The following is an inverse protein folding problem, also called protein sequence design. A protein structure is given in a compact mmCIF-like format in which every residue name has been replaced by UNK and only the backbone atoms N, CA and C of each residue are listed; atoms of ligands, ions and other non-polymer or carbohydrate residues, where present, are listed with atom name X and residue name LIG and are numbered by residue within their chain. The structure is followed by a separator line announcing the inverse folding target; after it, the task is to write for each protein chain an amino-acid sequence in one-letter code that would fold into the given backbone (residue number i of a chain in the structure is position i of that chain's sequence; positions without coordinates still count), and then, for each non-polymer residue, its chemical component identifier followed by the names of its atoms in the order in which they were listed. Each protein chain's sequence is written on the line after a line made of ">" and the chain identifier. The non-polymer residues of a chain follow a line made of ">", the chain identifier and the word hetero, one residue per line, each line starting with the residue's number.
data_IF_730222236033
#
_entry.id   IF_730222236033
#
_cell.length_a   1.000
_cell.length_b   1.000
_cell.length_c   1.000
_cell.angle_alpha   90.00
_cell.angle_beta   90.00
_cell.angle_gamma   90.00
#
_symmetry.space_group_name_H-M   'P 1'
#
loop_
_entity.id
_entity.type
_entity.pdbx_description
1 polymer ?
#
# COMPACT_ATOMS: atom_id res chain seq x y z
N UNK A 1 16.35 8.23 -10.96
CA UNK A 1 15.88 7.28 -10.24
C UNK A 1 14.56 7.41 -11.21
N UNK A 2 13.26 7.45 -11.16
CA UNK A 2 11.71 7.84 -11.83
C UNK A 2 12.22 7.67 -13.76
N UNK A 3 12.80 8.15 -14.35
CA UNK A 3 13.45 7.77 -15.51
C UNK A 3 13.98 6.26 -15.48
N UNK A 4 14.62 6.27 -14.91
CA UNK A 4 14.91 4.77 -15.21
C UNK A 4 14.05 3.51 -15.11
N UNK A 5 13.00 3.63 -13.81
CA UNK A 5 12.23 3.01 -13.59
C UNK A 5 11.30 2.91 -15.03
N UNK A 6 10.63 4.26 -15.72
CA UNK A 6 10.12 4.17 -16.37
C UNK A 6 10.47 3.72 -17.84
N UNK A 7 11.87 3.54 -18.21
CA UNK A 7 12.61 3.01 -19.06
C UNK A 7 12.36 1.64 -19.38
N UNK A 8 12.37 1.01 -17.55
CA UNK A 8 12.46 -0.35 -18.15
C UNK A 8 10.75 -0.83 -17.71
N UNK A 9 10.18 0.27 -18.44
CA UNK A 9 8.40 -0.03 -18.56
C UNK A 9 7.63 0.08 -17.26
N UNK A 10 7.88 0.29 -15.78
CA UNK A 10 7.54 0.52 -14.92
C UNK A 10 6.41 1.47 -14.85
N UNK A 11 5.22 1.04 -14.83
CA UNK A 11 3.98 2.78 -14.79
C UNK A 11 3.70 2.82 -13.70
N UNK A 12 4.04 1.94 -12.73
CA UNK A 12 3.37 2.51 -11.23
C UNK A 12 4.18 2.60 -10.15
N UNK A 13 4.63 3.87 -9.68
CA UNK A 13 5.57 3.95 -8.49
C UNK A 13 4.59 3.97 -6.88
N UNK A 14 4.66 2.80 -6.08
CA UNK A 14 4.51 2.71 -5.37
C UNK A 14 5.47 3.39 -3.74
N UNK A 15 5.42 4.28 -3.62
CA UNK A 15 7.03 5.05 -2.69
C UNK A 15 6.66 5.23 -0.92
N UNK A 16 7.34 3.66 -0.45
CA UNK A 16 6.99 3.92 0.78
C UNK A 16 7.92 3.42 1.55
N UNK A 17 7.91 1.76 2.21
CA UNK A 17 8.72 1.03 3.23
C UNK A 17 9.98 0.89 2.45
N UNK A 18 10.34 0.91 1.43
CA UNK A 18 11.59 0.86 0.61
C UNK A 18 12.35 2.09 0.73
N UNK A 19 11.40 3.15 0.32
CA UNK A 19 11.95 4.41 0.64
C UNK A 19 11.60 5.26 1.89
N UNK A 20 12.19 4.20 2.83
CA UNK A 20 12.15 4.85 4.64
C UNK A 20 10.84 5.83 4.67
N UNK A 21 9.86 6.08 3.87
CA UNK A 21 8.67 7.27 4.10
C UNK A 21 8.65 7.88 5.33
N UNK A 22 8.35 6.43 6.34
CA UNK A 22 8.18 6.46 7.50
C UNK A 22 9.07 7.91 8.52
N UNK A 23 10.48 8.11 8.05
CA UNK A 23 11.01 8.81 8.64
C UNK A 23 11.41 10.34 8.12
N UNK A 24 10.20 10.76 7.21
CA UNK A 24 10.28 11.69 6.55
C UNK A 24 9.10 12.79 7.56
N UNK A 25 9.91 13.84 7.84
CA UNK A 25 9.18 14.64 8.87
C UNK A 25 7.70 15.39 8.04
N UNK A 26 7.50 15.70 8.58
CA UNK A 26 6.08 16.50 8.30
C UNK A 26 6.18 18.10 7.51
N UNK A 27 7.60 18.38 7.86
CA UNK A 27 7.42 19.88 7.60
C UNK A 27 8.34 19.49 5.73
N UNK A 28 9.26 17.96 5.51
CA UNK A 28 9.79 18.12 4.56
C UNK A 28 8.73 17.38 3.61
N UNK A 29 7.52 16.38 3.93
CA UNK A 29 6.62 15.70 3.20
C UNK A 29 6.13 16.70 1.88
N UNK A 30 5.41 17.72 2.36
CA UNK A 30 4.86 18.68 1.26
C UNK A 30 5.96 18.81 -0.31
N UNK A 31 6.73 19.11 0.31
CA UNK A 31 8.32 19.26 -0.92
C UNK A 31 8.51 17.69 -1.27
N UNK A 32 8.67 16.78 -0.77
CA UNK A 32 8.71 15.52 -1.20
C UNK A 32 7.72 15.19 -2.27
N UNK A 33 6.23 15.51 -1.96
CA UNK A 33 5.18 15.23 -2.80
C UNK A 33 5.58 15.78 -4.27
N UNK A 34 5.87 17.04 -3.48
CA UNK A 34 5.80 17.94 -4.92
C UNK A 34 7.37 17.36 -5.99
N UNK A 35 8.08 16.70 -5.55
CA UNK A 35 9.02 16.39 -5.97
C UNK A 35 8.80 15.12 -6.85
N UNK A 36 7.84 14.50 -6.28
CA UNK A 36 7.50 13.00 -6.78
C UNK A 36 6.79 13.52 -8.02
N UNK A 37 5.93 14.20 -7.76
CA UNK A 37 4.60 14.49 -8.89
C UNK A 37 5.33 15.12 -9.93
N UNK A 38 6.35 15.68 -9.73
CA UNK A 38 6.98 16.56 -11.07
C UNK A 38 8.03 15.72 -11.59
N UNK A 39 8.11 14.80 -11.16
CA UNK A 39 9.45 13.70 -11.51
C UNK A 39 8.53 12.82 -12.43
N UNK A 40 7.87 12.08 -12.09
CA UNK A 40 7.05 11.37 -12.65
C UNK A 40 6.57 11.64 -14.31
N UNK A 41 6.00 10.76 -15.52
CA UNK A 41 6.07 11.38 -16.71
C UNK A 41 4.33 10.88 -16.46
N UNK A 42 3.85 11.33 -17.81
CA UNK A 42 2.48 11.97 -17.81
C UNK A 42 1.87 10.13 -17.98
N UNK A 43 2.25 9.12 -18.20
CA UNK A 43 1.34 8.03 -18.28
C UNK A 43 2.04 6.80 -16.78
N UNK A 44 2.98 7.67 -15.76
CA UNK A 44 3.47 6.49 -14.75
C UNK A 44 2.29 7.30 -13.32
N UNK A 45 1.69 6.44 -12.74
CA UNK A 45 0.76 6.55 -11.57
C UNK A 45 2.07 6.54 -10.07
N UNK A 46 2.07 8.00 -9.80
CA UNK A 46 2.62 7.61 -8.26
C UNK A 46 1.64 7.51 -6.66
N UNK A 47 2.09 6.97 -6.54
CA UNK A 47 1.46 5.84 -4.68
C UNK A 47 2.49 6.81 -3.65
N UNK A 48 2.05 7.72 -3.05
CA UNK A 48 2.99 7.87 -2.03
C UNK A 48 2.36 7.07 -1.14
N UNK A 49 3.15 7.17 0.42
CA UNK A 49 2.65 6.54 1.71
C UNK A 49 2.45 7.36 2.87
N UNK A 50 1.53 7.35 3.60
CA UNK A 50 1.27 7.68 4.98
C UNK A 50 1.20 7.43 6.57
N UNK A 51 1.73 7.68 7.61
CA UNK A 51 1.70 7.28 9.00
C UNK A 51 3.13 6.76 8.85
N UNK A 52 3.86 5.88 10.10
CA UNK A 52 2.15 4.53 10.01
C UNK A 52 1.47 4.89 11.45
N UNK A 53 1.95 5.96 12.07
CA UNK A 53 0.97 6.36 13.24
C UNK A 53 0.05 7.05 12.77
N UNK A 54 -1.15 7.02 13.45
CA UNK A 54 -2.42 7.67 12.76
C UNK A 54 -2.84 8.87 13.03
N UNK A 55 -2.36 9.92 14.06
CA UNK A 55 -2.02 11.11 14.35
C UNK A 55 -0.97 11.66 13.34
N UNK A 56 0.10 11.25 13.09
CA UNK A 56 0.83 11.47 11.75
C UNK A 56 0.09 11.45 10.42
N UNK A 57 -0.29 10.26 10.06
CA UNK A 57 -1.22 10.51 9.22
C UNK A 57 -2.35 11.00 8.48
N UNK A 58 -3.13 11.82 10.06
CA UNK A 58 -4.05 12.80 9.63
C UNK A 58 -3.46 13.90 9.27
N UNK A 59 -2.23 14.43 9.92
CA UNK A 59 -1.58 15.39 9.19
C UNK A 59 -1.07 15.77 7.88
N UNK A 60 -0.73 14.17 7.34
CA UNK A 60 0.03 14.39 6.46
C UNK A 60 -1.05 14.25 5.42
N UNK A 61 -2.27 13.82 5.64
CA UNK A 61 -3.29 13.84 4.97
C UNK A 61 -4.11 15.13 4.55
N UNK A 62 -3.48 16.19 5.75
CA UNK A 62 -4.23 17.33 4.95
C UNK A 62 -2.89 17.94 4.23
N UNK A 63 -2.01 17.61 4.23
CA UNK A 63 -1.01 17.98 2.97
C UNK A 63 -1.20 17.59 1.49
N UNK A 64 -1.65 15.97 1.82
CA UNK A 64 -2.11 15.51 0.35
C UNK A 64 -2.82 16.19 -0.43
N UNK A 65 -4.25 16.92 0.44
CA UNK A 65 -5.52 17.63 -0.24
C UNK A 65 -4.74 18.75 -1.55
N UNK A 66 -3.62 18.86 -1.41
CA UNK A 66 -3.06 20.13 -2.33
C UNK A 66 -1.99 19.07 -3.70
N UNK A 67 -2.38 18.30 -3.72
CA UNK A 67 -1.91 17.00 -4.51
C UNK A 67 -2.94 15.95 -5.46
N UNK A 68 -2.53 15.43 -5.98
CA UNK A 68 -3.73 14.65 -7.64
C UNK A 68 -3.39 13.38 -7.48
N UNK A 69 -2.54 13.03 -6.36
CA UNK A 69 -2.45 11.04 -6.50
C UNK A 69 -3.65 10.39 -6.29
N UNK A 70 -4.10 9.51 -7.03
CA UNK A 70 -4.98 8.81 -7.28
C UNK A 70 -5.45 7.92 -5.65
N UNK A 71 -4.51 7.58 -5.10
CA UNK A 71 -4.58 7.13 -3.89
C UNK A 71 -3.15 7.18 -2.94
N UNK A 72 -3.33 6.42 -1.99
CA UNK A 72 -2.13 6.86 -1.27
C UNK A 72 -2.01 4.88 0.05
N UNK A 73 -1.39 4.62 0.34
CA UNK A 73 -0.59 3.87 1.25
C UNK A 73 -0.48 3.86 2.45
N UNK A 74 -1.66 3.45 3.31
CA UNK A 74 -1.39 3.34 4.94
C UNK A 74 0.04 2.41 5.50
N UNK A 75 0.83 3.02 5.73
CA UNK A 75 2.01 2.37 6.35
C UNK A 75 1.36 1.50 7.35
N UNK A 76 1.82 0.10 7.72
CA UNK A 76 1.51 -0.61 9.09
C UNK A 76 2.03 -0.17 10.38
N UNK A 77 0.86 0.40 11.39
CA UNK A 77 1.37 0.65 12.60
C UNK A 77 1.83 -0.86 13.08
N UNK A 78 2.90 -0.89 13.76
CA UNK A 78 3.03 -2.18 15.09
C UNK A 78 2.53 -2.05 16.09
N UNK A 79 2.39 -1.14 17.14
CA UNK A 79 2.63 -1.02 18.27
C UNK A 79 1.12 -0.58 18.84
N UNK A 80 0.77 -1.17 20.00
CA UNK A 80 -0.85 -0.45 20.44
C UNK A 80 -1.95 -0.37 19.61
N UNK A 81 -2.03 -1.72 18.59
CA UNK A 81 -3.22 -1.20 17.77
C UNK A 81 -4.41 -2.60 18.21
N UNK A 82 -5.59 -2.27 17.65
CA UNK A 82 -6.45 -3.75 17.66
C UNK A 82 -7.32 -3.60 16.24
N UNK A 83 -7.68 -4.57 15.78
CA UNK A 83 -8.38 -5.01 14.20
C UNK A 83 -9.36 -3.75 14.25
N UNK A 84 -10.24 -3.14 15.18
CA UNK A 84 -11.10 -2.57 15.11
C UNK A 84 -11.02 -0.53 15.41
N UNK A 85 -9.25 -1.07 16.18
CA UNK A 85 -9.30 0.71 16.08
C UNK A 85 -8.59 0.52 14.50
N UNK A 86 -7.57 0.36 13.95
CA UNK A 86 -7.00 0.18 12.72
C UNK A 86 -8.25 0.54 11.41
N UNK A 87 -9.88 -0.40 11.50
CA UNK A 87 -10.78 -0.01 10.77
C UNK A 87 -11.08 1.16 11.08
N UNK A 88 -11.29 1.57 12.14
CA UNK A 88 -11.64 3.21 13.08
C UNK A 88 -10.70 3.82 12.06
N UNK A 89 -9.93 3.75 12.51
CA UNK A 89 -8.44 4.50 11.88
C UNK A 89 -8.68 4.79 10.05
N UNK A 90 -8.89 3.82 9.40
CA UNK A 90 -8.93 3.88 7.80
C UNK A 90 -10.30 4.91 7.67
N UNK A 91 -11.11 4.44 7.95
CA UNK A 91 -12.65 5.44 8.17
C UNK A 91 -12.19 6.67 8.18
N UNK A 92 -11.63 7.15 9.21
CA UNK A 92 -11.47 8.27 9.74
C UNK A 92 -10.61 9.02 8.58
N UNK A 93 -9.69 8.51 7.90
CA UNK A 93 -8.28 9.27 7.43
C UNK A 93 -8.83 9.04 5.30
N UNK A 94 -10.06 8.22 4.88
CA UNK A 94 -10.96 8.44 4.31
C UNK A 94 -11.55 9.44 3.98
N UNK A 95 -11.88 9.59 5.31
CA UNK A 95 -13.39 10.74 4.95
C UNK A 95 -12.07 11.58 4.91
N UNK A 96 -11.43 11.98 5.53
CA UNK A 96 -10.54 13.08 5.73
C UNK A 96 -9.55 13.22 4.72
N UNK A 97 -9.51 12.27 3.47
CA UNK A 97 -8.72 12.37 2.09
C UNK A 97 -9.78 12.37 1.23
N UNK A 98 -11.32 11.82 1.49
CA UNK A 98 -11.82 12.16 0.25
C UNK A 98 -11.40 10.90 -0.66
N UNK A 99 -11.18 9.78 -0.85
CA UNK A 99 -10.22 8.91 -1.47
C UNK A 99 -10.28 7.50 -0.80
N UNK A 100 -10.23 6.54 -1.32
CA UNK A 100 -10.40 5.37 -0.92
C UNK A 100 -8.28 4.97 -0.83
N UNK A 101 -8.02 4.39 0.04
CA UNK A 101 -6.47 4.29 0.65
C UNK A 101 -5.86 2.63 -0.29
N UNK A 102 -4.56 2.20 -0.37
CA UNK A 102 -4.29 0.90 -0.23
C UNK A 102 -4.14 0.75 1.19
N UNK A 103 -4.45 -0.45 1.32
CA UNK A 103 -4.55 -1.07 2.86
C UNK A 103 -2.98 -2.21 2.29
N UNK A 104 -2.39 -1.85 3.58
CA UNK A 104 -0.82 -2.72 3.58
C UNK A 104 -1.12 -3.53 4.59
N UNK A 105 -0.96 -5.03 4.48
CA UNK A 105 -0.73 -6.18 5.16
C UNK A 105 0.23 -6.55 5.39
N UNK A 106 1.24 -6.10 6.69
CA UNK A 106 2.42 -6.54 6.73
C UNK A 106 2.58 -7.58 7.85
N UNK A 107 1.97 -8.03 8.51
CA UNK A 107 2.08 -8.39 9.91
C UNK A 107 0.73 -9.39 9.63
N UNK A 108 0.64 -10.35 9.85
CA UNK A 108 -0.20 -11.80 10.76
C UNK A 108 -0.92 -11.27 12.21
N UNK A 109 -2.63 -11.24 11.86
CA UNK A 109 -3.21 -10.95 12.42
C UNK A 109 -3.83 -9.91 12.81
N UNK A 110 -2.77 -8.57 12.04
CA UNK A 110 -3.16 -6.96 11.47
C UNK A 110 -4.70 -6.89 11.78
N UNK A 111 -5.45 -7.60 10.59
CA UNK A 111 -6.67 -7.66 10.27
C UNK A 111 -7.45 -9.21 10.28
N UNK A 112 -8.35 -9.22 10.03
CA UNK A 112 -9.12 -10.52 10.28
C UNK A 112 -9.49 -9.99 8.44
N UNK A 113 -10.25 -11.25 7.68
CA UNK A 113 -10.62 -10.89 6.47
C UNK A 113 -11.85 -10.40 6.65
N UNK A 114 -13.01 -10.69 7.49
CA UNK A 114 -14.02 -10.24 8.10
C UNK A 114 -14.32 -8.45 7.85
N UNK A 115 -12.95 -7.86 8.63
CA UNK A 115 -12.99 -6.50 8.93
C UNK A 115 -12.56 -5.92 7.43
N UNK A 116 -11.54 -6.63 6.27
CA UNK A 116 -11.19 -6.52 5.44
C UNK A 116 -12.14 -5.99 4.64
N UNK A 117 -12.83 -7.14 4.09
CA UNK A 117 -14.01 -7.35 3.30
C UNK A 117 -15.30 -6.25 3.72
N UNK A 118 -15.23 -6.12 5.25
CA UNK A 118 -16.22 -4.68 5.19
C UNK A 118 -15.86 -3.31 5.04
N UNK A 119 -14.62 -3.18 5.09
CA UNK A 119 -13.95 -1.45 4.74
C UNK A 119 -13.60 -1.79 2.78
N UNK A 120 -13.37 -2.57 2.35
CA UNK A 120 -13.84 -2.86 0.65
C UNK A 120 -15.19 -2.70 0.38
N UNK A 121 -15.86 -3.55 1.30
CA UNK A 121 -17.33 -3.10 0.90
C UNK A 121 -17.94 -1.76 1.34
N UNK A 122 -17.55 -1.22 2.17
CA UNK A 122 -17.58 0.22 2.20
C UNK A 122 -17.10 1.14 1.41
N UNK A 123 -16.29 0.81 0.63
CA UNK A 123 -15.32 1.60 -0.47
C UNK A 123 -14.19 2.11 -0.11
N UNK A 124 -13.39 1.99 1.19
CA UNK A 124 -12.66 2.39 1.94
C UNK A 124 -11.50 1.95 1.20
N UNK A 125 -11.30 0.80 0.40
CA UNK A 125 -9.73 0.19 0.20
C UNK A 125 -9.92 0.46 -1.44
N UNK A 126 -8.46 1.10 -1.96
CA UNK A 126 -8.63 0.93 -3.25
C UNK A 126 -8.23 -0.39 -3.77
N UNK A 127 -7.33 -0.78 -3.35
CA UNK A 127 -6.47 -2.54 -3.59
C UNK A 127 -5.46 -3.07 -1.87
N UNK A 128 -5.13 -3.76 -2.07
CA UNK A 128 -3.91 -4.45 -0.58
C UNK A 128 -3.20 -4.42 -1.25
N UNK A 129 -1.98 -4.23 -0.72
CA UNK A 129 -0.85 -4.69 -0.79
C UNK A 129 0.02 -5.69 0.68
N UNK A 130 -0.28 -6.68 -0.50
CA UNK A 130 -0.02 -8.30 0.68
C UNK A 130 1.14 -9.07 0.93
N UNK A 131 2.21 -8.30 2.46
CA UNK A 131 3.52 -8.96 2.50
C UNK A 131 3.41 -9.77 3.67
N UNK A 132 2.70 -10.61 4.38
CA UNK A 132 2.59 -11.25 5.32
C UNK A 132 3.75 -12.50 5.22
N UNK A 133 4.74 -12.64 5.46
CA UNK A 133 5.51 -14.10 5.62
C UNK A 133 4.99 -14.85 5.91
N UNK A 134 5.22 -15.90 4.75
CA UNK A 134 5.14 -17.63 5.46
C UNK A 134 6.22 -18.11 5.39
N UNK A 135 6.52 -19.42 6.34
CA UNK A 135 7.60 -20.28 5.77
C UNK A 135 7.61 -20.77 4.39
N UNK A 136 6.54 -21.13 3.95
CA UNK A 136 5.93 -21.48 2.51
C UNK A 136 5.26 -21.06 1.94
N UNK A 137 5.47 -19.93 1.06
CA UNK A 137 4.26 -19.22 0.49
C UNK A 137 2.86 -20.09 -0.19
N UNK A 138 3.00 -21.20 -0.52
CA UNK A 138 2.05 -21.54 -0.59
C UNK A 138 0.96 -22.22 0.20
N UNK A 139 1.62 -22.13 1.37
CA UNK A 139 0.98 -22.77 2.80
C UNK A 139 0.28 -21.32 3.37
N UNK A 140 -0.46 -20.92 2.75
CA UNK A 140 -0.96 -19.32 3.28
C UNK A 140 -2.78 -19.26 3.57
N UNK A 141 -3.44 -20.27 4.46
CA UNK A 141 -4.51 -20.08 4.38
C UNK A 141 -5.15 -18.82 4.67
N UNK A 142 -4.23 -18.06 5.62
CA UNK A 142 -5.27 -15.99 5.61
C UNK A 142 -4.95 -16.01 3.93
N UNK A 143 -4.06 -16.13 2.98
CA UNK A 143 -4.23 -15.56 1.58
C UNK A 143 -5.22 -15.79 1.03
N UNK A 144 -5.27 -17.29 1.31
CA UNK A 144 -6.59 -17.90 0.47
C UNK A 144 -8.15 -17.30 0.41
N UNK A 145 -7.93 -17.54 2.30
CA UNK A 145 -9.68 -16.42 2.69
C UNK A 145 -9.99 -15.17 2.44
N UNK A 146 -8.99 -14.39 1.97
CA UNK A 146 -8.63 -13.14 1.53
C UNK A 146 -9.48 -13.14 0.49
N UNK A 147 -8.74 -13.80 -0.70
CA UNK A 147 -8.70 -14.03 -2.04
C UNK A 147 -10.43 -14.91 -2.69
N UNK A 148 -10.70 -15.74 -1.54
CA UNK A 148 -11.90 -16.13 -1.96
C UNK A 148 -13.36 -14.92 -1.41
N UNK A 149 -12.78 -13.70 -0.16
CA UNK A 149 -13.86 -13.29 -0.16
C UNK A 149 -13.65 -11.93 -0.64
N UNK A 150 -12.34 -11.22 -1.48
CA UNK A 150 -12.24 -9.75 -1.90
C UNK A 150 -12.00 -10.41 -3.90
N UNK A 151 -11.52 -11.49 -4.13
CA UNK A 151 -11.13 -11.53 -5.25
C UNK A 151 -9.45 -11.39 -5.66
N UNK A 152 -8.73 -11.96 -6.70
CA UNK A 152 -7.44 -11.71 -6.60
C UNK A 152 -7.20 -10.60 -7.00
N UNK A 153 -7.74 -9.76 -8.13
CA UNK A 153 -7.09 -8.83 -8.81
C UNK A 153 -7.57 -7.47 -7.93
N UNK A 154 -7.59 -7.08 -7.10
CA UNK A 154 -7.45 -6.08 -5.92
C UNK A 154 -6.18 -6.77 -4.94
N UNK A 155 -5.49 -7.50 -4.88
CA UNK A 155 -4.40 -7.88 -4.06
C UNK A 155 -3.05 -7.74 -5.35
N UNK A 156 -2.67 -6.89 -4.50
CA UNK A 156 -1.01 -6.98 -5.28
C UNK A 156 0.03 -7.50 -4.29
N UNK A 157 0.94 -8.57 -4.77
CA UNK A 157 2.05 -8.70 -3.60
C UNK A 157 2.96 -7.59 -3.09
N UNK A 158 3.23 -7.88 -2.03
CA UNK A 158 4.46 -6.92 -1.45
C UNK A 158 6.08 -7.06 -0.86
N UNK A 159 6.11 -8.51 -1.91
CA UNK A 159 7.06 -9.80 -1.54
C UNK A 159 7.48 -10.23 -3.30
N UNK A 160 8.23 -8.92 -3.68
CA UNK A 160 8.82 -9.42 -4.98
C UNK A 160 9.60 -10.19 -5.40
N UNK A 161 9.81 -10.69 -4.18
CA UNK A 161 11.37 -12.00 -4.64
C UNK A 161 10.67 -13.24 -4.76
N UNK A 162 11.41 -14.14 -3.73
CA UNK A 162 10.22 -15.72 -3.89
C UNK A 162 9.34 -16.04 -3.63
N UNK A 163 8.66 -15.00 -2.73
CA UNK A 163 7.19 -15.05 -2.67
C UNK A 163 5.93 -14.93 -3.82
N UNK A 164 6.72 -13.76 -4.88
CA UNK A 164 6.03 -13.05 -5.81
C UNK A 164 5.25 -14.47 -7.02
N UNK A 165 6.16 -15.55 -7.06
CA UNK A 165 6.52 -16.09 -8.00
C UNK A 165 4.66 -17.38 -7.87
N UNK A 166 5.07 -17.39 -6.50
CA UNK A 166 3.57 -18.42 -6.25
C UNK A 166 2.58 -17.61 -6.19
N UNK A 167 2.47 -16.24 -5.54
CA UNK A 167 1.72 -15.19 -5.82
C UNK A 167 0.94 -15.03 -6.59
N UNK A 168 1.48 -14.53 -8.16
CA UNK A 168 1.27 -14.85 -9.31
C UNK A 168 0.83 -15.72 -9.60
N UNK A 169 1.24 -16.82 -9.88
CA UNK A 169 1.23 -18.39 -10.52
C UNK A 169 0.06 -18.96 -9.76
N UNK A 170 -0.26 -19.52 -8.61
CA UNK A 170 -0.62 -20.17 -7.88
C UNK A 170 -2.13 -19.51 -7.47
N UNK A 171 -1.82 -18.02 -6.64
CA UNK A 171 -2.89 -17.21 -5.90
C UNK A 171 -3.17 -16.29 -6.72
N UNK A 172 -2.81 -15.76 -8.31
CA UNK A 172 -3.38 -15.28 -9.76
C UNK A 172 -3.51 -13.73 -8.97
N UNK A 173 -2.81 -13.38 -7.88
CA UNK A 173 -2.33 -11.93 -7.59
C UNK A 173 -2.44 -10.93 -8.78
N UNK A 174 -2.67 -9.77 -9.14
CA UNK A 174 -2.39 -9.24 -10.30
C UNK A 174 -1.02 -8.39 -10.54
N UNK A 175 0.05 -8.57 -9.76
CA UNK A 175 0.98 -8.09 -9.51
C UNK A 175 1.63 -8.22 -8.40
N UNK A 176 3.11 -7.93 -8.54
CA UNK A 176 3.92 -6.93 -6.87
C UNK A 176 4.73 -6.20 -6.95
N UNK A 177 5.25 -5.83 -6.11
CA UNK A 177 5.92 -4.29 -5.74
C UNK A 177 7.45 -5.02 -5.42
N UNK A 178 8.72 -4.68 -5.58
CA UNK A 178 9.79 -5.00 -4.78
C UNK A 178 10.43 -3.75 -5.04
N UNK A 179 11.95 -3.64 -3.67
CA UNK A 179 12.75 -2.91 -3.88
C UNK A 179 13.70 -3.28 -5.27
N UNK A 180 13.47 -4.57 -5.39
CA UNK A 180 14.89 -4.81 -6.59
C UNK A 180 14.66 -4.24 -8.02
N UNK A 181 13.32 -4.17 -8.45
CA UNK A 181 12.79 -3.18 -9.77
C UNK A 181 13.50 -1.68 -9.34
N UNK A 182 14.15 -1.10 -8.54
CA UNK A 182 14.28 -0.06 -8.87
C UNK A 182 15.95 0.35 -8.87
N UNK A 183 16.58 -1.35 -9.13
CA UNK A 183 18.06 -1.81 -9.50
C UNK A 183 17.73 -2.32 -10.75
N UNK A 184 16.88 -2.96 -11.33
CA UNK A 184 16.61 -3.44 -12.33
C UNK A 184 15.15 -3.69 -12.68
N UNK A 185 14.83 -2.73 -13.50
CA UNK A 185 13.29 -2.21 -13.51
C UNK A 185 12.75 -2.92 -14.60
#
# INVERSE_FOLDING_TARGET
>A
MVRHLESGGVTTLLYGGNAALAHVSLTEYGQLLQVLAESAGPETTVIPSIGPTFGFAMDQVAVLKEFTFPTVMLLPSRDATTPAGIAAGVRRLVDRLGRPIVLYLKHDGMLDVPTITALMRDGLISWIKYAVVRPLPIDDSFLKDLIAAVGPEIIVSGMGEQPAVVHLRDFGLIGFTSGCVCVAP
#
